data_IF_239889132790
#
_entry.id   IF_239889132790
#
_cell.length_a   1.000
_cell.length_b   1.000
_cell.length_c   1.000
_cell.angle_alpha   90.00
_cell.angle_beta   90.00
_cell.angle_gamma   90.00
#
_symmetry.space_group_name_H-M   'P 1'
#
loop_
_entity.id
_entity.type
_entity.pdbx_description
1 polymer ?
#
# COMPACT_ATOMS: atom_id res chain seq x y z
N UNK A 1 -7.67 -10.41 -6.47
CA UNK A 1 -9.16 -11.20 -5.86
C UNK A 1 -8.81 -12.35 -5.25
N UNK A 2 -8.15 -12.72 -4.50
CA UNK A 2 -7.95 -13.57 -3.77
C UNK A 2 -8.60 -13.29 -2.08
N UNK A 3 -9.56 -13.93 -1.53
CA UNK A 3 -10.05 -14.06 -0.11
C UNK A 3 -9.00 -14.57 0.65
N UNK A 4 -8.23 -14.27 1.25
CA UNK A 4 -6.94 -15.16 2.33
C UNK A 4 -7.68 -14.80 4.23
N UNK A 5 -7.69 -16.03 4.29
CA UNK A 5 -7.96 -16.64 5.55
C UNK A 5 -7.74 -15.83 6.33
N UNK A 6 -8.28 -15.14 7.24
CA UNK A 6 -8.04 -14.24 8.37
C UNK A 6 -6.55 -14.84 9.02
N UNK A 7 -5.74 -14.52 9.42
CA UNK A 7 -4.76 -15.14 10.65
C UNK A 7 -5.59 -15.03 12.36
N UNK A 8 -6.52 -14.96 11.89
CA UNK A 8 -7.42 -14.84 13.77
C UNK A 8 -7.57 -16.03 14.21
N UNK A 9 -6.26 -15.98 14.73
CA UNK A 9 -6.06 -17.39 15.88
C UNK A 9 -4.49 -18.07 15.93
N UNK A 10 -3.35 -17.08 15.61
CA UNK A 10 -2.56 -17.32 16.17
C UNK A 10 -1.48 -15.85 16.58
N UNK A 11 -1.21 -16.41 17.35
CA UNK A 11 -0.96 -15.31 18.48
C UNK A 11 0.30 -14.41 17.90
N UNK A 12 -0.16 -13.43 16.95
CA UNK A 12 0.59 -12.41 16.64
C UNK A 12 0.33 -11.26 17.17
N UNK A 13 -0.62 -10.92 18.42
CA UNK A 13 -0.60 -9.98 19.13
C UNK A 13 0.94 -9.32 19.76
N UNK A 14 1.15 -8.49 19.35
CA UNK A 14 2.62 -7.64 19.73
C UNK A 14 3.72 -7.75 18.63
N UNK A 15 3.53 -8.56 17.55
CA UNK A 15 3.86 -8.89 16.14
C UNK A 15 3.42 -7.72 15.19
N UNK A 16 4.61 -7.34 14.40
CA UNK A 16 4.14 -6.11 13.37
C UNK A 16 4.10 -6.77 11.96
N UNK A 17 4.62 -8.07 11.74
CA UNK A 17 4.46 -8.33 10.35
C UNK A 17 4.56 -10.53 10.41
N UNK A 18 3.96 -10.82 9.20
CA UNK A 18 3.53 -12.66 9.12
C UNK A 18 4.10 -12.80 7.44
N UNK A 19 5.14 -13.69 7.66
CA UNK A 19 4.98 -14.64 6.10
C UNK A 19 4.42 -15.22 5.89
N UNK A 20 3.50 -15.79 4.80
CA UNK A 20 2.88 -17.08 4.72
C UNK A 20 3.42 -17.57 3.00
N UNK A 21 3.88 -18.58 3.03
CA UNK A 21 4.19 -18.82 1.64
C UNK A 21 2.65 -18.58 0.00
N UNK A 22 3.21 -18.19 -0.76
CA UNK A 22 2.79 -17.75 -1.74
C UNK A 22 2.06 -19.20 -2.75
N UNK A 23 2.80 -20.93 -3.03
CA UNK A 23 2.58 -21.55 -3.02
C UNK A 23 1.43 -22.38 -2.52
N UNK A 24 1.59 -22.37 -0.72
CA UNK A 24 0.66 -23.14 -0.24
C UNK A 24 0.52 -22.03 1.27
N UNK A 25 -0.72 -21.42 1.32
CA UNK A 25 -1.51 -20.84 2.23
C UNK A 25 -1.48 -21.55 3.84
N UNK A 26 -1.89 -22.43 3.60
CA UNK A 26 -1.19 -23.53 5.20
C UNK A 26 0.53 -23.59 5.75
N UNK A 27 1.48 -23.07 4.52
CA UNK A 27 3.00 -23.33 5.13
C UNK A 27 2.89 -21.53 5.69
N UNK A 28 3.00 -21.58 6.67
CA UNK A 28 3.08 -20.34 7.35
C UNK A 28 4.55 -20.20 8.00
N UNK A 29 5.05 -18.80 7.77
CA UNK A 29 6.97 -18.98 7.77
C UNK A 29 7.40 -18.77 9.14
N UNK A 30 6.41 -17.94 9.87
CA UNK A 30 6.34 -16.88 11.23
C UNK A 30 6.23 -15.82 11.15
N UNK A 31 5.96 -15.23 12.55
CA UNK A 31 6.18 -13.50 12.60
C UNK A 31 7.07 -13.34 12.60
N UNK A 32 7.37 -11.88 12.66
CA UNK A 32 8.68 -10.91 13.33
C UNK A 32 7.82 -9.66 13.48
N UNK A 33 8.90 -9.44 14.66
CA UNK A 33 8.69 -7.97 15.65
C UNK A 33 8.93 -7.09 14.89
N UNK A 34 10.05 -7.09 14.22
CA UNK A 34 10.93 -6.24 13.41
C UNK A 34 10.89 -6.37 11.63
N UNK A 35 10.78 -5.41 11.10
CA UNK A 35 11.55 -6.20 9.44
C UNK A 35 12.16 -4.79 8.84
N UNK A 36 13.36 -4.42 9.41
CA UNK A 36 14.33 -3.36 9.58
C UNK A 36 15.02 -3.44 7.36
N UNK A 37 14.99 -2.64 6.42
CA UNK A 37 15.36 -2.44 5.45
C UNK A 37 14.53 -3.01 4.55
N UNK A 38 12.96 -3.49 4.76
CA UNK A 38 12.02 -3.87 3.77
C UNK A 38 11.61 -2.67 2.62
N UNK A 39 11.56 -1.66 3.31
CA UNK A 39 11.11 -0.34 2.62
C UNK A 39 12.90 0.75 1.80
N UNK A 40 13.78 -0.20 2.03
CA UNK A 40 14.88 0.38 1.59
C UNK A 40 15.64 -0.66 0.38
N UNK A 41 15.53 -0.11 -0.62
CA UNK A 41 15.59 -0.93 -1.45
C UNK A 41 17.60 -0.97 -1.97
N UNK A 42 18.46 -2.17 -2.06
CA UNK A 42 19.74 -1.87 -2.37
C UNK A 42 20.06 -1.03 -3.60
N UNK A 43 21.40 -0.31 -3.30
CA UNK A 43 21.98 0.63 -4.51
C UNK A 43 21.65 0.12 -5.83
N UNK A 44 21.34 0.34 -6.45
CA UNK A 44 20.91 0.38 -8.33
C UNK A 44 20.40 -0.93 -8.61
N UNK A 45 19.62 -1.24 -7.91
CA UNK A 45 18.33 -2.68 -7.09
C UNK A 45 16.89 -2.09 -6.81
N UNK A 46 16.52 -1.99 -7.25
CA UNK A 46 15.01 -1.09 -7.13
C UNK A 46 14.10 -1.65 -6.47
N UNK A 47 14.22 -3.10 -6.97
CA UNK A 47 13.39 -4.37 -6.30
C UNK A 47 14.13 -5.23 -5.25
N UNK A 48 15.53 -5.12 -5.33
CA UNK A 48 16.31 -6.06 -4.08
C UNK A 48 16.11 -5.33 -2.75
N UNK A 49 16.24 -5.84 -2.02
CA UNK A 49 15.76 -5.74 -0.23
C UNK A 49 16.87 -6.84 0.51
N UNK A 50 17.67 -6.08 1.51
CA UNK A 50 18.24 -6.99 2.23
C UNK A 50 17.42 -6.62 3.51
N UNK A 51 16.77 -7.82 4.13
CA UNK A 51 15.80 -7.40 5.58
C UNK A 51 16.30 -7.88 6.84
N UNK A 52 16.14 -7.22 7.95
CA UNK A 52 16.70 -7.79 8.86
C UNK A 52 15.15 -8.02 9.88
N UNK A 53 14.43 -9.11 9.68
CA UNK A 53 13.67 -10.10 10.30
C UNK A 53 13.80 -9.82 12.09
N UNK A 54 13.66 -9.37 13.20
CA UNK A 54 13.79 -9.72 14.26
C UNK A 54 13.00 -10.43 15.41
N UNK A 55 13.52 -10.66 16.05
CA UNK A 55 12.37 -11.65 17.19
C UNK A 55 11.38 -12.60 16.57
N UNK A 56 11.65 -13.76 15.37
CA UNK A 56 11.22 -14.44 14.92
C UNK A 56 11.28 -16.13 15.66
N UNK A 57 10.06 -16.84 15.29
CA UNK A 57 10.26 -17.66 15.25
C UNK A 57 9.58 -18.86 14.08
N UNK A 58 10.72 -18.74 13.17
CA UNK A 58 10.81 -19.05 11.90
C UNK A 58 9.87 -20.47 11.87
N UNK A 59 9.05 -20.92 10.75
CA UNK A 59 8.24 -22.18 10.24
C UNK A 59 8.65 -22.47 9.03
N UNK A 60 7.66 -23.57 9.28
CA UNK A 60 7.62 -24.02 7.46
C UNK A 60 8.88 -23.60 6.78
N UNK A 61 8.28 -23.40 5.21
CA UNK A 61 9.58 -23.13 4.41
C UNK A 61 10.63 -22.26 5.03
N UNK A 62 10.29 -21.04 5.76
CA UNK A 62 11.54 -20.38 6.05
C UNK A 62 12.46 -21.37 7.54
N UNK A 63 11.94 -22.11 8.18
CA UNK A 63 12.25 -22.78 9.08
C UNK A 63 13.87 -23.86 8.11
N UNK A 64 13.09 -24.22 7.40
CA UNK A 64 13.57 -25.25 6.36
C UNK A 64 15.24 -24.52 5.89
N UNK A 65 14.89 -23.43 6.13
CA UNK A 65 15.91 -22.97 5.29
C UNK A 65 17.55 -22.38 6.40
N UNK A 66 16.82 -21.91 7.57
CA UNK A 66 17.71 -21.64 8.41
C UNK A 66 18.76 -22.52 8.60
N UNK A 67 18.37 -23.71 8.53
CA UNK A 67 19.54 -24.90 8.90
C UNK A 67 20.46 -25.48 7.07
N UNK A 68 20.23 -24.11 6.04
CA UNK A 68 20.91 -24.37 4.87
C UNK A 68 21.26 -23.11 4.33
N UNK A 69 21.79 -21.96 5.53
CA UNK A 69 22.35 -20.63 4.74
C UNK A 69 23.89 -21.12 4.31
N UNK A 70 24.17 -20.04 3.48
CA UNK A 70 25.13 -20.13 2.39
C UNK A 70 24.84 -21.17 1.49
N UNK A 71 23.86 -22.12 1.09
CA UNK A 71 23.73 -22.79 -0.25
C UNK A 71 22.11 -22.42 -0.89
N UNK A 72 22.54 -23.30 -1.84
CA UNK A 72 21.06 -22.77 -2.55
C UNK A 72 19.70 -23.47 -1.99
N UNK A 73 19.74 -24.08 -0.72
CA UNK A 73 18.63 -24.16 -0.17
C UNK A 73 18.03 -23.38 0.73
N UNK A 74 18.87 -22.34 1.26
CA UNK A 74 18.47 -21.01 2.04
C UNK A 74 17.22 -20.41 1.57
N UNK A 75 16.82 -20.75 -0.14
CA UNK A 75 16.04 -19.89 -0.60
C UNK A 75 14.44 -20.77 -0.30
N UNK A 76 13.74 -19.94 0.40
CA UNK A 76 12.34 -20.06 0.61
C UNK A 76 11.23 -20.48 -0.39
N UNK A 77 10.97 -19.63 -1.35
CA UNK A 77 10.69 -18.90 -2.51
C UNK A 77 9.97 -17.88 -2.10
N UNK A 78 8.51 -18.05 -2.90
CA UNK A 78 7.72 -16.64 -2.87
C UNK A 78 6.84 -16.04 -1.43
N UNK A 79 6.59 -15.19 -1.19
CA UNK A 79 5.85 -15.57 0.34
C UNK A 79 4.82 -13.44 -0.06
N UNK A 80 4.02 -14.34 0.81
CA UNK A 80 3.17 -12.71 1.02
C UNK A 80 3.64 -12.59 2.80
N UNK A 81 3.83 -11.21 2.35
CA UNK A 81 4.51 -10.24 3.70
C UNK A 81 3.45 -9.27 4.23
N UNK A 82 2.95 -10.20 4.77
CA UNK A 82 1.82 -9.23 5.91
C UNK A 82 2.47 -7.95 7.24
N UNK A 83 1.21 -6.68 6.96
CA UNK A 83 1.86 -6.23 7.79
C UNK A 83 0.59 -5.80 8.82
N UNK A 84 1.07 -6.04 10.60
CA UNK A 84 0.03 -6.18 11.15
C UNK A 84 -0.11 -5.27 11.89
N UNK A 85 -1.39 -4.81 12.96
CA UNK A 85 -1.77 -3.99 13.92
C UNK A 85 -1.07 -4.51 14.89
N UNK A 86 -1.57 -3.98 16.20
CA UNK A 86 -1.75 -4.22 17.71
C UNK A 86 -2.01 -5.37 18.26
N UNK A 87 -3.36 -5.52 17.03
CA UNK A 87 -3.71 -6.75 18.12
C UNK A 87 -3.64 -7.93 16.90
N UNK A 88 -2.62 -7.84 15.85
CA UNK A 88 -2.40 -9.09 14.97
C UNK A 88 -3.11 -8.99 13.77
N UNK A 89 -3.87 -8.48 13.57
CA UNK A 89 -5.15 -8.30 12.24
C UNK A 89 -4.25 -7.50 11.04
N UNK A 90 -4.28 -8.12 10.05
CA UNK A 90 -3.59 -7.70 8.54
C UNK A 90 -4.12 -6.14 8.27
N UNK A 91 -3.39 -5.71 8.19
CA UNK A 91 -3.98 -3.97 7.33
C UNK A 91 -3.18 -4.22 6.27
N UNK A 92 -2.89 -5.14 5.85
CA UNK A 92 -2.40 -4.94 4.35
C UNK A 92 -1.16 -6.15 3.93
N UNK A 93 -1.08 -6.08 2.81
CA UNK A 93 0.32 -7.00 2.48
C UNK A 93 1.31 -6.79 1.15
N UNK A 94 2.71 -6.96 0.85
CA UNK A 94 3.11 -7.00 -0.13
C UNK A 94 3.42 -8.79 -0.53
N UNK A 95 3.34 -8.28 -1.81
CA UNK A 95 4.15 -9.72 -2.67
C UNK A 95 5.51 -9.69 -2.69
N UNK A 96 6.60 -10.45 -1.74
CA UNK A 96 8.46 -10.80 -2.27
C UNK A 96 8.32 -11.90 -2.62
N UNK A 97 9.56 -11.76 -3.31
CA UNK A 97 9.86 -12.99 -4.68
C UNK A 97 11.57 -13.49 -3.88
N UNK A 98 11.27 -14.53 -4.09
CA UNK A 98 12.83 -14.62 -3.59
C UNK A 98 13.66 -14.86 -2.44
N UNK A 99 12.94 -15.11 -1.29
CA UNK A 99 13.12 -15.31 -0.02
C UNK A 99 13.95 -15.86 0.74
N UNK A 100 15.21 -15.20 0.57
CA UNK A 100 16.28 -16.21 0.61
C UNK A 100 16.92 -15.91 2.18
N UNK A 101 17.03 -16.54 3.02
CA UNK A 101 18.02 -16.53 4.41
C UNK A 101 19.62 -16.90 4.34
N UNK A 102 20.31 -15.50 4.97
CA UNK A 102 21.29 -15.46 4.75
C UNK A 102 22.01 -14.99 6.02
N UNK A 103 21.71 -15.04 6.93
CA UNK A 103 22.14 -15.03 8.51
C UNK A 103 21.15 -15.37 9.27
N UNK A 104 21.07 -15.47 10.72
CA UNK A 104 20.71 -16.48 11.49
C UNK A 104 21.32 -16.39 12.81
N UNK A 105 21.10 -15.36 14.04
CA UNK A 105 21.14 -15.42 15.25
C UNK A 105 20.71 -15.47 16.28
N UNK A 106 20.28 -15.91 17.60
CA UNK A 106 19.58 -15.87 18.81
C UNK A 106 19.08 -14.70 18.46
N UNK A 107 18.00 -14.37 18.82
CA UNK A 107 17.86 -13.16 19.03
C UNK A 107 17.56 -12.38 20.97
N UNK A 108 17.64 -11.21 20.93
CA UNK A 108 17.55 -10.93 22.28
C UNK A 108 16.05 -10.21 22.76
N UNK A 109 15.30 -10.62 21.58
CA UNK A 109 14.04 -10.38 21.99
C UNK A 109 13.18 -11.45 23.31
N UNK A 110 13.94 -12.56 23.07
CA UNK A 110 12.92 -13.56 24.29
C UNK A 110 14.04 -15.09 23.72
N UNK A 111 14.18 -16.53 24.46
CA UNK A 111 14.44 -17.46 24.55
C UNK A 111 13.91 -18.41 23.15
N UNK A 112 14.66 -19.06 22.49
CA UNK A 112 13.92 -19.66 21.16
C UNK A 112 13.77 -18.94 20.30
N UNK A 113 13.83 -17.09 19.97
CA UNK A 113 13.25 -16.33 19.07
C UNK A 113 14.70 -16.30 18.31
N UNK A 114 14.75 -16.31 17.34
CA UNK A 114 15.85 -15.65 16.09
C UNK A 114 15.61 -14.50 15.44
N UNK A 115 16.60 -13.97 15.48
CA UNK A 115 16.83 -12.47 14.29
C UNK A 115 17.49 -13.11 12.89
N UNK A 116 16.91 -12.82 11.82
CA UNK A 116 17.23 -13.16 10.56
C UNK A 116 17.36 -12.22 9.44
N UNK A 117 18.66 -12.58 8.93
CA UNK A 117 18.87 -11.83 7.40
C UNK A 117 18.27 -12.20 6.14
N UNK A 118 17.59 -11.76 5.99
CA UNK A 118 16.89 -12.13 4.31
C UNK A 118 17.22 -11.42 3.29
N UNK A 119 17.75 -11.88 1.98
CA UNK A 119 17.25 -11.18 0.86
C UNK A 119 15.57 -11.29 -0.16
N UNK A 120 15.52 -10.13 -0.54
CA UNK A 120 14.30 -10.62 -1.51
C UNK A 120 13.77 -9.64 -2.56
N UNK A 121 13.25 -10.20 -3.13
CA UNK A 121 12.50 -8.71 -4.15
C UNK A 121 11.04 -8.55 -4.32
N UNK A 122 10.93 -6.87 -4.36
CA UNK A 122 9.40 -6.43 -4.06
C UNK A 122 9.37 -5.09 -4.44
N UNK A 123 9.27 -4.85 -5.48
CA UNK A 123 9.30 -3.77 -6.04
C UNK A 123 8.46 -2.83 -5.10
N UNK A 124 7.35 -2.64 -5.08
CA UNK A 124 5.94 -2.57 -4.53
C UNK A 124 6.26 -1.88 -3.25
N UNK A 125 6.78 -2.19 -2.15
CA UNK A 125 7.18 -1.95 -1.07
C UNK A 125 8.44 -0.42 -1.16
N UNK A 126 7.93 0.34 -1.78
CA UNK A 126 8.17 1.79 -1.67
C UNK A 126 9.23 2.38 -0.71
N UNK A 127 10.03 3.25 -1.08
CA UNK A 127 11.10 4.01 -0.07
C UNK A 127 9.82 5.45 0.94
N UNK A 128 10.13 5.26 1.63
CA UNK A 128 9.04 6.47 2.44
C UNK A 128 7.59 5.91 2.77
N UNK A 129 7.39 4.43 2.64
CA UNK A 129 6.40 4.18 2.74
C UNK A 129 6.29 3.31 4.42
N UNK A 130 7.10 3.46 4.65
CA UNK A 130 7.06 2.50 6.43
C UNK A 130 6.42 3.94 7.29
N UNK A 131 6.10 5.12 7.16
CA UNK A 131 5.75 6.00 8.02
C UNK A 131 4.62 5.83 8.50
N UNK A 132 3.90 5.93 6.50
CA UNK A 132 2.65 5.86 6.71
C UNK A 132 1.77 4.62 6.92
N UNK A 133 2.63 3.61 6.70
CA UNK A 133 2.07 2.43 7.84
C UNK A 133 2.19 2.41 9.44
N UNK A 134 2.64 3.08 9.85
CA UNK A 134 3.41 2.64 11.18
C UNK A 134 2.06 3.88 11.59
N UNK A 135 1.50 4.87 10.66
CA UNK A 135 0.07 5.84 11.43
C UNK A 135 -1.10 5.36 10.96
N UNK A 136 -1.18 3.93 9.95
CA UNK A 136 -2.55 2.97 9.99
C UNK A 136 -2.33 2.51 10.95
N UNK A 137 -1.21 1.49 11.34
CA UNK A 137 -1.02 0.84 12.91
C UNK A 137 -1.43 1.43 14.47
N UNK A 138 -0.85 2.44 14.21
CA UNK A 138 -1.10 3.33 15.50
C UNK A 138 -2.66 3.88 15.46
N UNK A 139 -3.09 3.67 14.02
CA UNK A 139 -4.78 4.47 14.41
C UNK A 139 -4.17 6.37 14.37
N UNK A 140 -3.30 6.76 13.56
CA UNK A 140 -2.71 8.17 14.01
C UNK A 140 -2.92 8.71 12.73
N UNK A 141 -3.25 7.76 11.57
CA UNK A 141 -4.06 8.19 10.30
C UNK A 141 -5.41 8.80 10.43
N UNK A 142 -5.04 10.07 11.23
CA UNK A 142 -6.83 9.90 11.41
C UNK A 142 -7.52 11.65 11.29
N UNK A 143 -6.98 11.92 10.21
CA UNK A 143 -7.47 13.51 9.45
C UNK A 143 -6.87 13.50 7.88
N UNK A 144 -7.49 14.13 7.41
CA UNK A 144 -7.24 14.76 5.66
C UNK A 144 -5.57 15.12 5.89
N UNK A 145 -5.12 15.33 4.63
CA UNK A 145 -4.17 16.85 4.75
C UNK A 145 -2.76 16.04 4.71
N UNK A 146 -2.73 14.82 5.46
CA UNK A 146 -1.13 14.76 6.30
C UNK A 146 -0.17 14.10 5.05
N UNK A 147 -0.87 14.36 3.99
CA UNK A 147 0.06 13.88 2.44
C UNK A 147 0.58 15.51 2.05
N UNK A 148 -0.02 16.74 2.90
CA UNK A 148 0.41 17.91 1.76
C UNK A 148 1.79 18.45 1.86
N UNK A 149 2.64 18.18 2.98
CA UNK A 149 4.11 18.44 3.21
C UNK A 149 4.82 17.50 2.43
N UNK A 150 4.81 16.22 1.88
CA UNK A 150 5.41 15.24 1.76
C UNK A 150 5.97 15.82 0.08
N UNK A 151 7.45 15.44 -0.05
CA UNK A 151 7.83 15.73 -1.30
C UNK A 151 6.87 14.21 -2.49
N UNK A 152 7.08 14.68 -3.97
CA UNK A 152 6.13 13.85 -4.61
C UNK A 152 6.63 11.91 -5.02
N UNK A 153 7.93 11.81 -4.36
CA UNK A 153 8.15 10.48 -4.35
C UNK A 153 7.74 9.88 -2.68
N UNK A 154 7.66 10.48 -2.01
CA UNK A 154 6.78 10.54 -0.90
C UNK A 154 5.30 10.64 -1.13
N UNK A 155 4.50 11.37 -1.61
CA UNK A 155 3.13 11.07 -1.92
C UNK A 155 3.12 9.90 -2.82
N UNK A 156 3.74 9.42 -3.67
CA UNK A 156 3.69 8.11 -4.35
C UNK A 156 3.97 6.88 -3.40
N UNK A 157 4.68 6.90 -2.46
CA UNK A 157 4.51 5.95 -1.45
C UNK A 157 3.65 5.78 -0.53
N UNK A 158 2.83 7.36 -0.09
CA UNK A 158 1.56 7.37 0.71
C UNK A 158 0.06 6.35 -0.40
N UNK A 159 0.04 7.01 -1.34
CA UNK A 159 -0.60 6.50 -2.69
C UNK A 159 -0.61 4.32 -2.45
N UNK A 160 0.74 3.87 -2.17
CA UNK A 160 0.86 2.84 -2.54
C UNK A 160 0.59 1.99 -1.19
N UNK A 161 0.72 2.84 -0.41
CA UNK A 161 0.12 2.45 1.25
C UNK A 161 -1.29 2.17 1.33
N UNK A 162 -2.20 3.69 0.79
CA UNK A 162 -3.85 3.81 0.54
C UNK A 162 -4.18 2.44 -0.13
N UNK A 163 -3.69 2.35 -1.19
CA UNK A 163 -3.95 1.04 -1.89
C UNK A 163 -4.13 -0.25 -1.41
N UNK A 164 -2.92 -0.53 -0.56
CA UNK A 164 -2.46 -1.73 0.18
C UNK A 164 -3.18 -1.97 1.40
N UNK A 165 -3.75 -1.04 2.37
CA UNK A 165 -4.36 -0.68 3.49
C UNK A 165 -5.93 -0.40 3.22
N UNK A 166 -6.66 -0.02 2.09
CA UNK A 166 -7.71 0.18 1.83
C UNK A 166 -8.97 -0.73 2.58
N UNK A 167 -8.54 -2.57 2.83
CA UNK A 167 -9.27 -3.35 3.07
C UNK A 167 -9.62 -3.05 4.41
N UNK A 168 -8.29 -3.31 4.80
CA UNK A 168 -8.74 -2.79 6.53
C UNK A 168 -8.72 -1.07 7.16
N UNK A 169 -9.08 0.23 6.07
CA UNK A 169 -9.22 0.90 6.34
C UNK A 169 -11.17 1.33 6.11
N UNK A 170 -11.77 0.58 5.40
CA UNK A 170 -12.71 0.34 5.00
C UNK A 170 -13.88 -0.46 5.56
N UNK A 171 -13.05 -1.31 6.64
CA UNK A 171 -13.77 -2.35 7.26
C UNK A 171 -14.64 -2.94 6.51
N UNK A 172 -15.08 -3.31 5.44
CA UNK A 172 -15.86 -3.59 4.84
C UNK A 172 -17.20 -3.03 4.78
N UNK A 173 -16.85 -1.35 4.96
CA UNK A 173 -17.68 -0.20 4.58
C UNK A 173 -18.54 -0.58 3.07
N UNK A 174 -19.17 -0.25 2.86
CA UNK A 174 -20.14 -0.44 1.25
C UNK A 174 -19.30 0.84 0.68
N UNK A 175 -19.58 1.10 -0.56
CA UNK A 175 -19.35 2.32 -1.20
C UNK A 175 -21.03 3.20 -1.10
N UNK A 176 -20.21 4.59 -0.96
CA UNK A 176 -21.01 5.42 -1.57
C UNK A 176 -21.86 5.45 -2.06
N UNK A 177 -23.59 5.58 -2.03
CA UNK A 177 -24.57 4.96 -2.68
C UNK A 177 -24.91 5.94 -4.09
N UNK A 178 -25.38 5.68 -5.39
CA UNK A 178 -25.22 6.89 -7.08
C UNK A 178 -25.84 8.02 -5.92
N UNK A 179 -25.60 9.23 -6.94
CA UNK A 179 -25.67 10.28 -6.81
C UNK A 179 -25.16 10.83 -5.66
N UNK A 180 -24.36 10.22 -4.78
CA UNK A 180 -23.39 11.62 -3.73
C UNK A 180 -22.96 12.01 -4.38
N UNK A 181 -22.44 13.00 -3.11
CA UNK A 181 -21.98 14.31 -3.39
C UNK A 181 -20.84 14.47 -2.52
N UNK A 182 -18.96 13.87 -3.35
CA UNK A 182 -18.04 14.51 -3.04
C UNK A 182 -17.30 15.87 -3.22
N UNK A 183 -16.70 15.97 -1.81
CA UNK A 183 -16.15 17.79 -2.28
C UNK A 183 -14.37 16.83 -1.98
N UNK A 184 -13.30 17.97 -3.14
CA UNK A 184 -12.42 17.45 -3.26
C UNK A 184 -11.50 18.79 -2.97
N UNK A 185 -10.88 19.18 -2.07
CA UNK A 185 -9.99 20.30 -2.29
C UNK A 185 -8.92 20.70 -3.26
N UNK A 186 -8.99 21.21 -3.90
CA UNK A 186 -8.21 21.74 -4.91
C UNK A 186 -6.48 22.31 -4.34
N UNK A 187 -6.74 23.10 -3.22
CA UNK A 187 -5.66 24.46 -3.06
C UNK A 187 -4.26 23.23 -2.88
N UNK A 188 -4.19 21.94 -2.48
CA UNK A 188 -2.92 21.03 -1.89
C UNK A 188 -2.76 20.53 -3.39
N UNK A 189 -3.47 20.62 -4.56
CA UNK A 189 -3.18 19.50 -5.79
C UNK A 189 -1.77 20.58 -6.55
N UNK A 190 -0.92 19.18 -6.90
CA UNK A 190 0.71 20.42 -7.67
C UNK A 190 1.13 19.73 -8.06
N UNK A 191 0.52 18.30 -8.14
CA UNK A 191 1.51 17.64 -9.61
C UNK A 191 0.47 15.94 -9.37
N UNK A 192 0.38 15.27 -10.47
CA UNK A 192 -0.65 14.07 -9.97
C UNK A 192 -0.90 13.20 -9.20
N UNK A 193 0.39 12.87 -8.71
CA UNK A 193 0.34 12.39 -7.24
C UNK A 193 -0.19 12.96 -6.24
N UNK A 194 -0.49 14.20 -6.14
CA UNK A 194 -1.40 14.80 -4.97
C UNK A 194 -2.96 15.55 -5.14
N UNK A 195 -2.96 14.97 -6.71
CA UNK A 195 -4.39 14.94 -7.36
C UNK A 195 -5.09 13.31 -6.78
N UNK A 196 -4.36 12.80 -6.67
CA UNK A 196 -4.69 11.05 -5.86
C UNK A 196 -4.46 11.10 -4.78
N UNK A 197 -3.93 11.90 -3.86
CA UNK A 197 -4.19 11.80 -2.83
C UNK A 197 -5.35 12.43 -2.48
N UNK A 198 -5.37 13.88 -2.79
CA UNK A 198 -6.76 14.83 -2.64
C UNK A 198 -8.51 14.04 -3.06
N UNK A 199 -8.06 13.30 -3.87
CA UNK A 199 -9.61 12.32 -4.35
C UNK A 199 -9.94 11.17 -3.54
N UNK A 200 -9.00 10.62 -3.00
CA UNK A 200 -8.74 9.46 -2.14
C UNK A 200 -9.51 9.92 -1.03
N UNK A 201 -9.01 10.80 -0.66
CA UNK A 201 -9.29 11.56 0.60
C UNK A 201 -10.81 12.02 0.74
N UNK A 202 -11.03 12.52 -0.21
CA UNK A 202 -12.59 13.10 -1.04
C UNK A 202 -13.54 12.02 -1.05
N UNK A 203 -13.32 10.81 -0.98
CA UNK A 203 -13.88 9.55 -1.72
C UNK A 203 -13.92 8.68 0.17
N UNK A 204 -12.89 8.23 0.29
CA UNK A 204 -12.82 7.13 1.24
C UNK A 204 -11.75 7.71 2.84
N UNK A 205 -12.02 8.93 3.19
CA UNK A 205 -11.73 9.87 3.87
C UNK A 205 -10.27 10.05 4.67
N UNK A 206 -9.50 10.07 5.65
CA UNK A 206 -7.83 10.21 5.77
C UNK A 206 -7.22 9.06 5.10
N UNK A 207 -5.85 9.63 4.21
CA UNK A 207 -5.18 8.24 3.73
C UNK A 207 -6.40 7.45 2.62
N UNK A 208 -7.63 7.87 2.72
CA UNK A 208 -8.30 7.29 1.54
C UNK A 208 -7.11 6.77 -0.14
N UNK A 209 -7.97 5.56 -0.55
CA UNK A 209 -7.66 5.41 -1.88
C UNK A 209 -8.31 5.63 -2.90
N UNK A 210 -8.22 6.16 -4.13
CA UNK A 210 -9.49 6.46 -5.21
C UNK A 210 -8.54 6.71 -6.74
N UNK A 211 -7.49 5.46 -6.59
CA UNK A 211 -6.23 5.88 -7.48
C UNK A 211 -4.83 6.18 -7.23
N UNK A 212 -3.85 5.80 -8.21
CA UNK A 212 -2.40 6.24 -8.22
C UNK A 212 -2.09 6.61 -9.53
N UNK A 213 -3.00 6.57 -10.67
CA UNK A 213 -2.39 6.66 -11.89
C UNK A 213 -4.01 6.95 -12.68
N UNK A 214 -4.11 7.34 -13.69
CA UNK A 214 -5.22 7.02 -15.07
C UNK A 214 -5.89 6.01 -14.95
N UNK A 215 -4.96 4.75 -15.51
CA UNK A 215 -5.94 3.61 -15.43
C UNK A 215 -6.67 2.79 -14.03
N UNK A 216 -5.99 3.18 -12.88
CA UNK A 216 -6.34 3.06 -11.31
C UNK A 216 -7.47 3.64 -11.12
N UNK A 217 -7.58 4.83 -11.25
CA UNK A 217 -8.76 6.03 -11.36
C UNK A 217 -9.97 5.34 -11.87
N UNK A 218 -9.90 4.78 -13.57
CA UNK A 218 -10.60 4.86 -13.88
C UNK A 218 -11.69 3.20 -13.58
N UNK A 219 -10.90 2.13 -12.79
CA UNK A 219 -10.86 1.04 -12.27
C UNK A 219 -11.69 1.02 -11.22
N UNK A 220 -11.77 2.39 -10.56
CA UNK A 220 -11.89 3.15 -9.03
C UNK A 220 -13.40 3.26 -9.60
N UNK A 221 -13.65 3.94 -11.10
CA UNK A 221 -14.67 4.62 -11.31
C UNK A 221 -16.16 3.58 -11.69
N UNK A 222 -15.55 2.15 -11.81
CA UNK A 222 -16.60 1.06 -11.71
C UNK A 222 -17.00 0.42 -10.57
N UNK A 223 -17.08 0.90 -9.67
CA UNK A 223 -17.24 0.23 -8.39
C UNK A 223 -16.30 -0.13 -7.52
N UNK A 224 -17.10 -0.95 -5.89
CA UNK A 224 -15.93 -1.56 -5.07
C UNK A 224 -15.35 -0.48 -4.33
N UNK A 225 -14.78 0.22 -4.73
CA UNK A 225 -13.34 1.22 -3.90
C UNK A 225 -13.90 2.25 -3.36
N UNK A 226 -15.02 2.33 -3.08
CA UNK A 226 -16.09 3.90 -2.20
C UNK A 226 -16.65 4.22 -2.54
N UNK A 227 -16.69 4.35 -3.73
CA UNK A 227 -18.24 5.28 -4.67
C UNK A 227 -19.01 4.71 -5.80
N UNK A 228 -20.64 4.52 -6.02
CA UNK A 228 -21.18 4.02 -6.62
C UNK A 228 -21.33 5.08 -7.77
N UNK A 229 -20.92 5.19 -9.20
CA UNK A 229 -21.31 5.81 -10.22
C UNK A 229 -23.01 5.44 -10.05
N UNK A 230 -23.41 6.93 -11.30
CA UNK A 230 -22.96 7.89 -11.28
C UNK A 230 -23.02 8.71 -9.67
N UNK A 231 -22.57 9.75 -9.60
CA UNK A 231 -21.90 10.55 -8.26
C UNK A 231 -21.62 12.30 -8.98
N UNK A 232 -21.63 12.97 -7.70
CA UNK A 232 -21.11 14.81 -8.22
C UNK A 232 -19.90 14.70 -7.61
N UNK A 233 -19.15 15.39 -7.64
CA UNK A 233 -17.41 15.68 -7.71
C UNK A 233 -17.55 17.30 -7.43
N UNK A 234 -17.92 17.91 -6.51
CA UNK A 234 -17.14 18.97 -6.24
C UNK A 234 -15.81 19.14 -6.07
N UNK A 235 -15.45 20.40 -7.26
CA UNK A 235 -13.41 20.38 -7.10
C UNK A 235 -13.17 21.93 -7.08
N UNK A 236 -13.58 22.10 -5.67
CA UNK A 236 -13.01 23.65 -4.52
C UNK A 236 -12.21 23.69 -5.22
N UNK A 237 -11.54 25.09 -5.50
CA UNK A 237 -10.09 25.93 -5.65
C UNK A 237 -9.40 25.09 -7.20
N UNK A 238 -10.80 24.51 -7.86
CA UNK A 238 -10.62 24.05 -8.82
C UNK A 238 -9.30 24.59 -10.18
N UNK A 239 -9.65 26.14 -10.16
CA UNK A 239 -8.83 26.85 -11.23
C UNK A 239 -7.22 26.85 -10.90
N UNK A 240 -7.06 26.47 -9.32
CA UNK A 240 -5.38 26.54 -9.08
C UNK A 240 -5.10 25.21 -9.55
N UNK A 241 -5.75 24.53 -9.06
CA UNK A 241 -5.09 22.85 -9.95
C UNK A 241 -4.98 22.50 -11.13
N UNK A 242 -5.82 23.45 -11.47
CA UNK A 242 -6.02 23.46 -13.36
C UNK A 242 -4.75 23.77 -13.78
N UNK A 243 -4.17 25.22 -13.48
CA UNK A 243 -3.03 25.84 -13.65
C UNK A 243 -1.62 25.01 -13.31
N UNK A 244 -2.19 24.11 -12.50
CA UNK A 244 -0.86 22.90 -11.66
C UNK A 244 -0.65 21.91 -12.77
N UNK A 245 -1.77 21.06 -12.58
CA UNK A 245 -1.98 20.06 -13.88
C UNK A 245 -1.69 19.96 -15.18
N UNK A 246 -1.09 21.43 -15.24
CA UNK A 246 -0.77 21.78 -16.99
C UNK A 246 0.05 20.99 -17.81
N UNK A 247 0.35 19.62 -17.17
CA UNK A 247 1.80 19.25 -18.08
C UNK A 247 0.25 18.43 -19.10
N UNK A 248 1.15 17.78 -20.31
CA UNK A 248 0.46 17.03 -21.72
C UNK A 248 0.90 15.28 -20.98
N UNK A 249 -0.35 14.55 -21.72
CA UNK A 249 0.11 13.31 -21.41
C UNK A 249 -0.30 12.68 -22.16
N UNK A 250 -0.11 11.20 -23.30
CA UNK A 250 -0.79 10.63 -23.72
C UNK A 250 -2.03 10.30 -23.60
N UNK A 251 -2.84 10.09 -24.92
CA UNK A 251 -4.04 10.00 -24.57
C UNK A 251 -4.84 9.39 -25.80
N UNK A 252 -4.16 7.88 -26.16
CA UNK A 252 -4.40 7.35 -27.52
C UNK A 252 -3.56 7.69 -28.56
N UNK A 253 -4.17 8.51 -29.58
CA UNK A 253 -3.57 8.97 -30.51
C UNK A 253 -3.44 10.49 -30.46
N UNK A 254 -3.80 11.01 -29.13
CA UNK A 254 -3.49 12.58 -28.98
C UNK A 254 -2.66 12.71 -27.31
N UNK A 255 -2.43 13.85 -27.61
CA UNK A 255 -1.62 14.26 -26.02
C UNK A 255 -3.18 15.32 -25.92
N UNK A 256 -3.17 15.23 -24.45
CA UNK A 256 -4.28 16.54 -23.36
C UNK A 256 -3.36 16.61 -22.66
N UNK A 257 -4.09 17.96 -21.61
CA UNK A 257 -3.55 18.54 -20.72
C UNK A 257 -4.34 17.84 -19.47
N UNK A 258 -3.48 17.01 -18.52
CA UNK A 258 -3.78 15.79 -17.65
C UNK A 258 -5.28 16.43 -16.71
N UNK A 259 -5.33 17.68 -16.94
CA UNK A 259 -6.42 18.36 -15.92
C UNK A 259 -8.00 17.60 -16.73
N UNK A 260 -7.52 17.76 -18.17
CA UNK A 260 -8.59 18.37 -18.79
C UNK A 260 -9.13 16.42 -19.34
N UNK A 261 -7.56 15.66 -19.00
CA UNK A 261 -8.00 14.41 -19.42
C UNK A 261 -8.50 13.41 -18.39
N UNK A 262 -8.66 14.03 -17.17
CA UNK A 262 -9.41 13.57 -16.11
C UNK A 262 -10.76 14.04 -15.65
N UNK A 263 -11.06 15.39 -16.42
CA UNK A 263 -12.41 15.32 -16.65
C UNK A 263 -13.30 14.61 -17.67
N UNK A 264 -12.03 14.41 -18.74
CA UNK A 264 -12.59 13.30 -20.16
C UNK A 264 -13.00 12.00 -18.97
N UNK A 265 -12.36 11.28 -18.43
CA UNK A 265 -12.44 10.21 -17.34
C UNK A 265 -13.79 10.29 -16.82
N UNK A 266 -13.70 11.22 -15.67
CA UNK A 266 -14.69 11.46 -15.53
C UNK A 266 -15.95 11.36 -16.13
N UNK A 267 -16.43 12.32 -16.76
CA UNK A 267 -17.52 12.17 -17.39
C UNK A 267 -18.22 11.11 -18.36
N UNK A 268 -16.90 10.59 -19.03
CA UNK A 268 -16.89 9.08 -19.46
C UNK A 268 -17.98 7.97 -18.28
N UNK A 269 -17.24 7.87 -17.05
CA UNK A 269 -17.87 6.92 -16.47
C UNK A 269 -19.53 7.75 -15.79
N UNK A 270 -19.66 8.90 -16.26
CA UNK A 270 -21.21 9.30 -15.42
C UNK A 270 -20.67 10.11 -14.17
N UNK A 271 -19.66 10.26 -13.86
CA UNK A 271 -19.71 11.57 -12.43
C UNK A 271 -19.25 13.48 -13.51
N UNK A 272 -20.11 13.64 -12.79
CA UNK A 272 -21.04 14.98 -12.64
C UNK A 272 -19.53 15.60 -11.74
N UNK A 273 -18.38 16.66 -12.64
CA UNK A 273 -17.81 17.65 -12.00
C UNK A 273 -17.89 18.90 -11.77
N UNK A 274 -18.69 19.82 -10.99
CA UNK A 274 -18.71 20.71 -10.69
C UNK A 274 -17.14 21.49 -10.16
N UNK A 275 -16.82 22.06 -10.73
CA UNK A 275 -15.42 23.40 -11.03
C UNK A 275 -15.61 24.45 -9.99
N UNK A 276 -15.18 24.93 -8.74
CA UNK A 276 -15.35 26.27 -7.90
C UNK A 276 -14.13 26.64 -7.50
#
# INVERSE_FOLDING_TARGET
>A
MGVRLRTSGRGGEGQKYALTSDEDDSDFWGFAQEAEGLFTPLPDEEGARRVHLAGCLPQGGLLRCVDHVGSRRAVAGNAWFELLDGDGATMGSYFVNEVTVIDVKPSASGAGLVDLTVTLWCENALPGAERPWELVRTGHLNHTGMWHELAPEDRHAWLSVALWSREYQRQGKPDAPAGHVFTMDGRHIVDEDSFYCAIGEAVNGPGGYFGWNLDALDDCLFGGWGATTPFTLHWDFSAEARTRLAERVPAGDRELVLFDLLLEIFEERGVSVILR
#
